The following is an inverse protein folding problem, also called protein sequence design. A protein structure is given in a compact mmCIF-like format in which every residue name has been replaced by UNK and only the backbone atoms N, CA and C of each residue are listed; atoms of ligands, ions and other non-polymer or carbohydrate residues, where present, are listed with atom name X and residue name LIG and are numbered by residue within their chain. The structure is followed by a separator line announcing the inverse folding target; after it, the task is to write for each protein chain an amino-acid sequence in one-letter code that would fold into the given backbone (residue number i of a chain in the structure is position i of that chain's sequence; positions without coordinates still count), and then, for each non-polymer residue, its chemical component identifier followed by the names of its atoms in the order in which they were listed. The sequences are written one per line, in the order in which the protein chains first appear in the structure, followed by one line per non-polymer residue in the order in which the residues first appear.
data_IF_668853266790
#
_entry.id   IF_668853266790
#
_cell.length_a   1.000
_cell.length_b   1.000
_cell.length_c   1.000
_cell.angle_alpha   90.00
_cell.angle_beta   90.00
_cell.angle_gamma   90.00
#
_symmetry.space_group_name_H-M   'P 1'
#
loop_
_entity.id
_entity.type
_entity.pdbx_description
1 polymer ?
#
# COMPACT_ATOMS: atom_id res chain seq x y z
N UNK A 1 6.99 14.05 -0.59
CA UNK A 1 5.92 12.70 -0.82
C UNK A 1 5.00 12.98 -2.27
N UNK A 2 4.94 11.82 -3.00
CA UNK A 2 4.24 11.99 -4.19
C UNK A 2 2.74 11.34 -4.26
N UNK A 3 2.01 12.36 -4.92
CA UNK A 3 0.69 11.42 -4.69
C UNK A 3 0.26 10.74 -5.93
N UNK A 4 0.03 9.42 -6.07
CA UNK A 4 0.19 8.54 -7.32
C UNK A 4 -1.41 8.23 -7.16
N UNK A 5 -2.54 8.44 -8.05
CA UNK A 5 -3.74 8.09 -8.24
C UNK A 5 -3.65 6.97 -9.34
N UNK A 6 -2.60 6.79 -10.14
CA UNK A 6 -2.79 5.30 -11.12
C UNK A 6 -2.59 4.27 -10.31
N UNK A 7 -1.37 4.41 -9.51
CA UNK A 7 -0.67 3.39 -8.74
C UNK A 7 -2.19 2.92 -7.69
N UNK A 8 -2.87 4.15 -6.78
CA UNK A 8 -4.26 3.66 -6.49
C UNK A 8 -5.16 2.96 -7.10
N UNK A 9 -5.49 3.10 -8.61
CA UNK A 9 -6.31 2.40 -9.46
C UNK A 9 -5.78 0.92 -9.22
N UNK A 10 -4.56 1.16 -9.83
CA UNK A 10 -3.94 -0.40 -9.76
C UNK A 10 -4.08 -1.06 -8.56
N UNK A 11 -3.75 -0.56 -7.29
CA UNK A 11 -4.01 -1.33 -6.21
C UNK A 11 -5.47 -2.04 -5.84
N UNK A 12 -6.86 -1.04 -6.12
CA UNK A 12 -7.75 -1.23 -6.65
C UNK A 12 -8.01 -2.07 -7.26
N UNK A 13 -7.75 -2.17 -8.64
CA UNK A 13 -8.30 -3.52 -9.34
C UNK A 13 -7.52 -4.64 -9.09
N UNK A 14 -6.27 -4.69 -9.04
CA UNK A 14 -5.89 -5.86 -8.11
C UNK A 14 -6.60 -6.14 -7.06
N UNK A 15 -6.85 -5.79 -5.96
CA UNK A 15 -7.51 -6.06 -4.89
C UNK A 15 -8.73 -6.32 -5.24
N UNK A 16 -9.48 -6.37 -6.24
CA UNK A 16 -10.68 -6.93 -6.97
C UNK A 16 -10.54 -7.75 -7.35
N UNK A 17 -9.29 -8.59 -8.10
CA UNK A 17 -9.12 -9.71 -8.85
C UNK A 17 -9.42 -10.64 -7.66
N UNK A 18 -8.00 -10.19 -6.48
CA UNK A 18 -8.19 -11.09 -5.31
C UNK A 18 -9.47 -11.11 -4.54
N UNK A 19 -10.90 -10.60 -4.96
CA UNK A 19 -11.81 -10.83 -4.07
C UNK A 19 -11.74 -9.71 -3.05
N UNK A 20 -11.08 -8.87 -2.87
CA UNK A 20 -10.68 -8.04 -1.33
C UNK A 20 -10.87 -6.45 -1.72
N UNK A 21 -11.00 -5.80 -1.01
CA UNK A 21 -11.17 -4.38 -1.36
C UNK A 21 -10.61 -3.59 -0.24
N UNK A 22 -10.36 -1.70 -0.22
CA UNK A 22 -9.83 -1.11 0.65
C UNK A 22 -10.92 -1.59 1.93
N UNK A 23 -12.27 -1.09 1.69
CA UNK A 23 -13.09 -1.24 2.99
C UNK A 23 -12.63 -2.20 3.56
N UNK A 24 -12.28 -3.59 3.36
CA UNK A 24 -12.53 -4.87 3.62
C UNK A 24 -11.73 -4.78 4.70
N UNK A 25 -10.39 -4.16 3.98
CA UNK A 25 -9.05 -3.96 4.70
C UNK A 25 -8.93 -2.85 5.92
N UNK A 26 -9.97 -1.84 5.55
CA UNK A 26 -9.86 -1.15 6.77
C UNK A 26 -11.06 -1.57 7.54
N UNK A 27 -12.07 -2.14 7.56
CA UNK A 27 -12.65 -3.23 8.69
C UNK A 27 -11.57 -4.09 9.38
N UNK A 28 -10.90 -4.80 8.79
CA UNK A 28 -9.93 -5.58 9.17
C UNK A 28 -8.78 -5.33 10.34
N UNK A 29 -8.75 -3.91 10.00
CA UNK A 29 -7.70 -2.94 10.73
C UNK A 29 -8.60 -2.04 11.34
N UNK A 30 -10.16 -1.99 11.73
CA UNK A 30 -10.58 -1.44 12.62
C UNK A 30 -10.35 0.11 12.32
N UNK A 31 -10.16 0.55 11.08
CA UNK A 31 -10.06 1.61 10.65
C UNK A 31 -10.92 2.89 9.84
N UNK A 32 -10.96 3.83 9.77
CA UNK A 32 -11.78 4.30 8.34
C UNK A 32 -11.58 4.19 7.40
N UNK A 33 -12.14 3.67 6.09
CA UNK A 33 -12.01 3.27 5.10
C UNK A 33 -11.27 4.55 4.60
N UNK A 34 -11.74 5.85 4.51
CA UNK A 34 -11.00 6.80 3.76
C UNK A 34 -9.42 6.97 4.27
N UNK A 35 -9.22 6.35 5.55
CA UNK A 35 -7.46 6.96 6.01
C UNK A 35 -6.92 5.74 5.46
N UNK A 36 -7.67 4.92 4.77
CA UNK A 36 -7.01 3.27 3.72
C UNK A 36 -7.07 4.10 2.16
N UNK A 37 -7.74 4.76 1.89
CA UNK A 37 -7.90 5.62 0.49
C UNK A 37 -6.36 6.11 0.82
N UNK A 38 -6.65 7.43 1.33
CA UNK A 38 -5.60 8.42 1.97
C UNK A 38 -3.88 7.78 1.20
N UNK A 39 -3.95 6.45 2.35
CA UNK A 39 -2.58 6.04 2.09
C UNK A 39 -2.30 5.33 0.85
N UNK A 40 -3.27 4.86 0.38
CA UNK A 40 -3.18 4.18 -0.98
C UNK A 40 -2.37 5.12 -2.18
N UNK A 41 -3.42 6.87 -2.25
CA UNK A 41 -3.05 7.71 -2.83
C UNK A 41 -1.71 8.23 -2.52
N UNK A 42 -1.24 7.80 -1.19
CA UNK A 42 -0.29 8.70 -1.04
C UNK A 42 0.16 9.91 -0.14
N UNK A 43 -1.28 10.61 0.05
CA UNK A 43 -1.02 11.85 0.80
C UNK A 43 -1.38 11.67 1.96
N UNK A 44 -0.85 9.89 2.87
CA UNK A 44 -0.41 9.87 4.35
C UNK A 44 0.50 8.47 4.31
N UNK A 45 1.23 8.35 5.32
CA UNK A 45 2.45 7.23 5.46
C UNK A 45 1.56 6.75 6.63
N UNK A 46 1.34 5.51 6.61
CA UNK A 46 0.92 4.45 8.08
C UNK A 46 1.89 3.94 7.06
N UNK A 47 3.03 2.69 8.14
CA UNK A 47 3.09 1.59 7.57
C UNK A 47 2.27 0.36 8.23
N UNK A 48 1.80 0.55 8.69
CA UNK A 48 0.73 -0.43 9.27
C UNK A 48 -0.47 -0.94 8.00
N UNK A 49 -1.38 0.44 7.57
CA UNK A 49 -1.85 0.25 6.36
C UNK A 49 -1.41 -0.01 4.95
N UNK A 50 0.07 0.24 4.75
CA UNK A 50 0.48 0.30 3.52
C UNK A 50 1.00 -1.62 3.27
N UNK A 51 1.27 -2.20 4.80
CA UNK A 51 1.52 -3.60 5.37
C UNK A 51 0.77 -4.50 5.06
N UNK A 52 -0.95 -3.87 5.36
CA UNK A 52 -2.10 -4.82 5.11
C UNK A 52 -2.63 -4.77 3.78
N UNK A 53 -2.69 -3.80 2.89
CA UNK A 53 -2.96 -3.74 1.33
C UNK A 53 -1.74 -4.55 0.93
N UNK A 54 -0.36 -4.13 0.85
CA UNK A 54 0.42 -5.27 0.66
C UNK A 54 0.33 -6.78 0.64
N UNK A 55 0.26 -7.13 2.16
CA UNK A 55 -0.12 -8.59 2.45
C UNK A 55 -2.00 -8.87 1.40
N UNK A 56 -2.73 -8.33 1.12
CA UNK A 56 -3.74 -8.50 0.54
C UNK A 56 -3.65 -8.30 -0.66
N UNK A 57 -2.03 -8.04 -1.78
CA UNK A 57 -1.74 -7.94 -2.65
C UNK A 57 -0.69 -9.46 -3.06
N UNK A 58 -0.47 -10.05 -1.89
CA UNK A 58 0.58 -11.17 -1.87
C UNK A 58 1.70 -10.51 -2.37
N UNK A 59 2.30 -8.85 -1.84
CA UNK A 59 3.99 -8.43 -1.98
C UNK A 59 3.67 -7.35 -0.76
N UNK A 60 4.93 -6.78 -1.20
CA UNK A 60 5.52 -6.15 -0.21
C UNK A 60 5.45 -4.32 -0.21
N UNK A 61 5.44 -3.96 1.61
CA UNK A 61 5.22 -2.40 0.51
C UNK A 61 6.10 -1.48 0.12
N UNK A 62 7.63 -2.05 0.29
CA UNK A 62 8.33 -1.82 -0.84
C UNK A 62 8.42 -1.69 -2.11
N UNK A 63 7.46 -2.73 -2.53
CA UNK A 63 7.42 -2.81 -3.98
C UNK A 63 6.22 -2.31 -4.26
N UNK A 64 5.08 -2.22 -3.46
CA UNK A 64 3.83 -1.41 -4.15
C UNK A 64 4.01 -0.22 -3.91
N UNK A 65 4.70 0.49 -2.94
CA UNK A 65 5.34 2.33 -2.36
C UNK A 65 6.50 2.48 -2.39
N UNK A 66 7.52 1.92 -3.46
CA UNK A 66 8.68 2.23 -3.56
C UNK A 66 9.32 3.47 -3.38
N UNK A 67 8.83 5.02 -3.27
CA UNK A 67 8.84 6.10 -3.12
C UNK A 67 8.92 6.49 -1.47
N UNK A 68 8.50 5.30 -0.74
CA UNK A 68 8.47 5.71 0.71
C UNK A 68 9.14 4.56 1.54
N UNK A 69 10.25 3.55 0.84
CA UNK A 69 11.31 2.72 0.96
C UNK A 69 12.25 3.41 0.81
N UNK A 70 13.68 3.31 1.58
CA UNK A 70 14.89 3.43 0.68
C UNK A 70 15.07 2.05 -0.09
N UNK A 71 15.56 2.49 -0.98
CA UNK A 71 15.98 1.48 -1.97
C UNK A 71 17.43 0.86 -1.16
N UNK A 72 17.07 -1.12 -0.61
CA UNK A 72 18.11 -1.10 -0.16
C UNK A 72 19.42 -1.62 -1.71
N UNK A 73 19.78 -0.48 -1.84
CA UNK A 73 21.15 -0.46 -2.78
C UNK A 73 22.28 0.07 -1.97
N UNK A 74 23.54 -0.80 -1.89
CA UNK A 74 24.63 -0.82 -0.87
C UNK A 74 24.53 -1.87 0.45
N UNK A 75 24.12 -2.85 0.07
CA UNK A 75 25.08 -4.10 0.93
C UNK A 75 25.51 -5.05 0.17
N UNK A 76 26.17 -4.93 -0.67
CA UNK A 76 27.49 -5.98 -0.69
C UNK A 76 28.38 -5.40 -0.35
N UNK A 77 28.87 -6.30 0.48
CA UNK A 77 30.41 -6.37 1.23
C UNK A 77 31.46 -6.53 0.41
N UNK A 78 32.23 -5.63 -0.06
CA UNK A 78 33.98 -5.43 -0.73
C UNK A 78 34.69 -5.99 0.00
#
# INVERSE_FOLDING_TARGET
MSVDLRRHQFVKLRLRAEGRSLASIARELGVLQSSVTVVSQGYRRSHRIQTAIAAALGTTPQTLFPDRYPKKEDLTPK
#
